data_IF_891983211482
#
_entry.id   IF_891983211482
#
_cell.length_a   1.000
_cell.length_b   1.000
_cell.length_c   1.000
_cell.angle_alpha   90.00
_cell.angle_beta   90.00
_cell.angle_gamma   90.00
#
_symmetry.space_group_name_H-M   'P 1'
#
loop_
_entity.id
_entity.type
_entity.pdbx_description
1 polymer ?
#
# COMPACT_ATOMS: atom_id res chain seq x y z
N UNK A 1 23.66 44.93 -50.52
CA UNK A 1 24.16 43.86 -50.18
C UNK A 1 24.06 42.99 -48.25
N UNK A 2 23.21 41.66 -48.74
CA UNK A 2 22.78 41.31 -47.54
C UNK A 2 23.76 40.34 -46.73
N UNK A 3 24.09 40.82 -45.55
CA UNK A 3 25.12 39.52 -45.01
C UNK A 3 23.87 38.66 -44.23
N UNK A 4 24.63 37.62 -44.87
CA UNK A 4 23.86 36.27 -44.67
C UNK A 4 24.35 35.19 -43.45
N UNK A 5 23.09 35.08 -42.52
CA UNK A 5 23.20 34.84 -41.06
C UNK A 5 24.08 33.05 -41.54
N UNK A 6 24.64 33.02 -40.57
CA UNK A 6 25.44 31.77 -40.25
C UNK A 6 24.85 30.33 -39.83
N UNK A 7 24.27 29.44 -39.89
CA UNK A 7 23.78 28.60 -39.22
C UNK A 7 24.19 27.94 -38.26
N UNK A 8 23.83 27.51 -36.98
CA UNK A 8 24.46 27.35 -36.30
C UNK A 8 24.80 25.73 -35.54
N UNK A 9 25.78 24.79 -35.98
CA UNK A 9 25.93 24.07 -35.88
C UNK A 9 25.93 23.38 -34.38
N UNK A 10 24.82 22.82 -34.04
CA UNK A 10 24.61 22.35 -32.82
C UNK A 10 23.27 20.94 -32.96
N UNK A 11 23.50 19.66 -32.42
CA UNK A 11 24.31 19.16 -31.77
C UNK A 11 23.88 17.57 -31.95
N UNK A 12 24.73 16.63 -33.33
CA UNK A 12 24.36 15.40 -33.58
C UNK A 12 24.62 14.64 -31.92
N UNK A 13 25.29 15.12 -31.19
CA UNK A 13 25.83 14.77 -29.77
C UNK A 13 24.94 14.51 -29.17
N UNK A 14 24.29 15.62 -28.97
CA UNK A 14 22.54 16.03 -28.12
C UNK A 14 21.64 14.87 -28.40
N UNK A 15 21.18 14.80 -29.51
CA UNK A 15 20.09 13.91 -30.18
C UNK A 15 20.58 12.13 -29.86
N UNK A 16 22.25 12.07 -30.02
CA UNK A 16 22.83 10.84 -29.86
C UNK A 16 22.59 10.85 -28.09
N UNK A 17 22.94 11.53 -27.60
CA UNK A 17 22.55 11.48 -26.06
C UNK A 17 21.30 11.56 -25.18
N UNK A 18 20.61 11.89 -26.10
CA UNK A 18 19.23 12.07 -26.01
C UNK A 18 18.36 10.47 -26.51
N UNK A 19 18.78 9.66 -27.56
CA UNK A 19 18.72 8.65 -28.04
C UNK A 19 19.81 7.03 -26.68
N UNK A 20 20.26 7.58 -26.42
CA UNK A 20 21.17 6.93 -25.48
C UNK A 20 20.40 6.91 -24.29
N UNK A 21 20.10 8.37 -23.91
CA UNK A 21 19.04 8.39 -22.20
C UNK A 21 17.60 7.58 -22.30
N UNK A 22 17.21 7.59 -23.93
CA UNK A 22 16.20 6.81 -23.93
C UNK A 22 15.91 5.51 -24.11
N UNK A 23 17.12 5.12 -24.97
CA UNK A 23 17.75 3.66 -24.32
C UNK A 23 18.26 3.06 -23.09
N UNK A 24 18.45 3.74 -22.31
CA UNK A 24 18.71 3.36 -21.07
C UNK A 24 17.54 3.42 -19.83
N UNK A 25 16.62 4.77 -20.37
CA UNK A 25 15.51 4.59 -20.01
C UNK A 25 14.70 3.70 -20.09
N UNK A 26 14.58 3.10 -21.67
CA UNK A 26 13.79 1.72 -22.19
C UNK A 26 14.18 0.92 -21.55
N UNK A 27 15.17 0.42 -21.10
CA UNK A 27 15.90 -0.43 -20.46
C UNK A 27 15.31 -0.73 -19.23
N UNK A 28 14.81 0.55 -18.61
CA UNK A 28 14.16 0.41 -17.42
C UNK A 28 13.05 0.60 -17.32
N UNK A 29 11.93 0.80 -18.87
CA UNK A 29 10.71 0.95 -18.73
C UNK A 29 10.34 -0.87 -19.32
N UNK A 30 11.08 -1.93 -18.81
CA UNK A 30 9.65 -2.79 -18.53
C UNK A 30 8.70 -2.48 -17.77
N UNK A 31 7.30 -2.20 -18.82
CA UNK A 31 5.89 -2.31 -18.06
C UNK A 31 6.12 -2.74 -16.82
N UNK A 32 6.71 -1.96 -15.73
CA UNK A 32 6.18 -2.68 -14.18
C UNK A 32 4.36 -3.42 -13.92
N UNK A 33 4.75 -4.20 -13.90
CA UNK A 33 3.98 -5.18 -13.47
C UNK A 33 2.84 -3.95 -12.38
N UNK A 34 1.31 -4.10 -12.54
CA UNK A 34 0.59 -3.58 -10.97
C UNK A 34 0.03 -3.78 -10.51
N UNK A 35 -0.73 -3.69 -9.40
CA UNK A 35 -1.75 -4.34 -8.60
C UNK A 35 -3.23 -3.24 -8.75
N UNK A 36 -4.18 -3.39 -9.82
CA UNK A 36 -5.03 -2.59 -9.22
C UNK A 36 -6.08 -2.52 -8.39
N UNK A 37 -6.38 -1.47 -8.01
CA UNK A 37 -7.43 -1.42 -6.69
C UNK A 37 -8.87 -2.24 -7.02
N UNK A 38 -9.63 -2.04 -8.38
CA UNK A 38 -10.68 -2.25 -8.56
C UNK A 38 -11.60 -1.13 -8.67
N UNK A 39 -11.27 -0.34 -8.34
CA UNK A 39 -12.12 0.71 -7.96
C UNK A 39 -11.79 1.52 -9.02
N UNK A 40 -12.70 2.04 -10.06
CA UNK A 40 -12.35 2.66 -11.23
C UNK A 40 -11.60 4.20 -11.28
N UNK A 41 -12.11 5.03 -10.41
CA UNK A 41 -12.05 6.10 -9.57
C UNK A 41 -10.64 6.32 -9.24
N UNK A 42 -9.84 5.09 -8.34
CA UNK A 42 -8.81 4.68 -7.44
C UNK A 42 -7.81 4.93 -8.82
N UNK A 43 -8.34 3.50 -10.00
CA UNK A 43 -7.28 3.09 -10.76
C UNK A 43 -6.74 3.89 -11.77
N UNK A 44 -7.95 4.97 -11.92
CA UNK A 44 -7.61 5.77 -13.10
C UNK A 44 -6.53 7.10 -12.77
N UNK A 45 -5.72 7.55 -11.54
CA UNK A 45 -5.36 8.33 -10.96
C UNK A 45 -4.10 7.38 -10.12
N UNK A 46 -3.89 6.67 -10.50
CA UNK A 46 -3.08 5.86 -10.45
C UNK A 46 -1.62 5.33 -11.90
N UNK A 47 -0.39 5.75 -11.91
CA UNK A 47 -0.05 5.52 -13.28
C UNK A 47 0.08 4.13 -13.89
N UNK A 48 -0.64 3.69 -14.73
CA UNK A 48 -0.06 2.38 -15.13
C UNK A 48 -1.77 1.56 -14.58
N UNK A 49 -2.26 2.18 -13.70
CA UNK A 49 -4.09 1.73 -13.40
C UNK A 49 -4.20 0.69 -12.19
N UNK A 50 -2.48 0.39 -10.97
CA UNK A 50 -2.60 -0.17 -9.95
C UNK A 50 -1.20 0.34 -8.94
N UNK A 51 -1.28 -0.12 -8.08
CA UNK A 51 -0.13 0.07 -7.38
C UNK A 51 1.44 -1.22 -7.66
N UNK A 52 2.07 0.21 -8.48
CA UNK A 52 3.52 -0.99 -8.82
C UNK A 52 3.83 -1.79 -8.15
N UNK A 53 4.16 -2.97 -8.41
CA UNK A 53 4.96 -4.02 -8.47
C UNK A 53 6.95 -3.68 -8.52
N UNK A 54 7.30 -4.24 -7.41
CA UNK A 54 8.63 -3.92 -7.21
C UNK A 54 8.50 -2.39 -6.49
N UNK A 55 8.05 -1.70 -5.93
CA UNK A 55 7.96 -0.23 -5.49
C UNK A 55 7.77 0.06 -4.02
N UNK A 56 8.23 0.73 -3.11
CA UNK A 56 7.90 0.90 -1.68
C UNK A 56 6.49 1.95 -2.19
N UNK A 57 5.24 1.42 -1.18
CA UNK A 57 4.20 2.14 -0.76
C UNK A 57 4.30 2.74 0.67
N UNK A 58 4.08 3.99 1.15
CA UNK A 58 3.45 4.27 2.36
C UNK A 58 2.09 4.53 2.53
N UNK A 59 1.63 3.52 4.00
CA UNK A 59 0.41 3.95 4.36
C UNK A 59 -0.05 4.78 5.82
N UNK A 60 -0.52 5.95 6.00
CA UNK A 60 -0.57 6.13 7.33
C UNK A 60 -1.74 6.43 7.94
N UNK A 61 -2.15 6.19 9.14
CA UNK A 61 -3.62 6.25 9.96
C UNK A 61 -3.73 8.03 9.74
N UNK A 62 -4.87 8.84 9.51
CA UNK A 62 -5.23 10.16 10.11
C UNK A 62 -6.14 10.31 10.98
N UNK A 63 -5.47 11.31 11.97
CA UNK A 63 -6.50 11.88 13.40
C UNK A 63 -5.62 10.88 14.51
N UNK A 64 -6.19 10.14 15.10
CA UNK A 64 -5.59 9.49 16.17
C UNK A 64 -5.30 8.11 15.99
N UNK A 65 -6.19 7.65 14.30
CA UNK A 65 -5.46 6.52 13.88
C UNK A 65 -3.68 6.59 13.77
N UNK A 66 -2.79 7.90 13.37
CA UNK A 66 -1.71 7.96 13.06
C UNK A 66 -0.83 7.39 14.01
N UNK A 67 -1.56 7.21 15.65
CA UNK A 67 -0.75 6.24 16.92
C UNK A 67 -0.69 4.92 16.57
N UNK A 68 -2.34 4.53 16.20
CA UNK A 68 -2.30 3.18 16.08
C UNK A 68 -2.35 1.94 14.72
N UNK A 69 -2.54 3.08 13.90
CA UNK A 69 -2.30 3.02 12.46
C UNK A 69 -3.05 1.34 11.87
N UNK A 70 -4.28 1.52 12.75
CA UNK A 70 -5.35 0.11 12.96
C UNK A 70 -5.94 0.39 11.11
N UNK A 71 -6.66 1.74 10.79
CA UNK A 71 -7.39 1.60 9.12
C UNK A 71 -5.85 1.56 8.53
N UNK A 72 -5.16 1.94 8.74
CA UNK A 72 -3.68 1.83 8.14
C UNK A 72 -3.27 0.67 7.75
N UNK A 73 -3.06 -0.36 8.88
CA UNK A 73 -3.00 -1.67 8.57
C UNK A 73 -3.34 -2.46 8.06
N UNK A 74 -5.08 -2.24 7.87
CA UNK A 74 -6.47 -3.48 7.73
C UNK A 74 -6.14 -2.72 5.87
N UNK A 75 -5.98 -1.35 5.17
CA UNK A 75 -5.68 -1.41 3.97
C UNK A 75 -4.09 -1.64 3.56
N UNK A 76 -2.96 -1.97 4.33
CA UNK A 76 -2.03 -2.83 4.02
C UNK A 76 -2.62 -4.24 3.95
N UNK A 77 -2.79 -4.72 4.96
CA UNK A 77 -3.57 -6.30 4.86
C UNK A 77 -4.40 -6.67 3.89
N UNK A 78 -5.58 -5.51 3.29
CA UNK A 78 -6.13 -5.66 1.90
C UNK A 78 -5.35 -5.77 0.84
N UNK A 79 -4.81 -5.31 0.65
CA UNK A 79 -3.54 -4.94 -0.65
C UNK A 79 -2.45 -5.99 -0.64
N UNK A 80 -2.02 -6.87 0.58
CA UNK A 80 -1.35 -7.85 1.07
C UNK A 80 -2.09 -9.26 0.54
N UNK A 81 -3.44 -9.05 1.01
CA UNK A 81 -4.28 -10.28 0.47
C UNK A 81 -4.73 -10.42 -1.31
N UNK A 82 -4.87 -9.29 -1.77
CA UNK A 82 -4.79 -9.54 -2.84
C UNK A 82 -3.32 -10.63 -3.81
N UNK A 83 -2.00 -10.05 -3.28
CA UNK A 83 -1.27 -10.32 -3.94
C UNK A 83 -1.09 -12.25 -3.66
N UNK A 84 0.13 -13.18 -4.39
CA UNK A 84 0.34 -14.46 -4.29
C UNK A 84 1.28 -14.49 -3.25
N UNK A 85 1.43 -15.46 -2.46
CA UNK A 85 2.50 -15.88 -1.84
C UNK A 85 2.73 -15.37 0.09
N UNK A 86 3.90 -15.66 0.36
CA UNK A 86 4.16 -15.29 1.64
C UNK A 86 4.27 -14.00 2.17
N UNK A 87 3.34 -13.14 2.89
CA UNK A 87 3.57 -11.65 3.45
C UNK A 87 4.21 -11.88 4.96
N UNK A 88 5.49 -11.34 4.84
CA UNK A 88 6.46 -10.62 5.94
C UNK A 88 5.66 -9.62 6.35
N UNK A 89 5.65 -10.15 7.40
CA UNK A 89 4.79 -8.77 8.54
C UNK A 89 5.43 -8.43 9.81
N UNK A 90 6.46 -6.91 9.97
CA UNK A 90 7.27 -7.07 10.92
C UNK A 90 7.11 -5.78 11.22
N UNK A 91 6.44 -6.25 12.84
CA UNK A 91 5.92 -5.23 14.02
C UNK A 91 6.99 -4.59 14.94
N UNK A 92 6.83 -3.80 15.67
CA UNK A 92 7.60 -3.05 16.59
C UNK A 92 6.67 -3.15 18.01
N UNK A 93 5.69 -3.55 17.58
CA UNK A 93 4.70 -3.93 18.97
C UNK A 93 3.43 -4.87 18.89
N UNK A 94 3.51 -5.98 19.69
CA UNK A 94 2.41 -6.93 19.41
C UNK A 94 1.55 -7.30 20.05
N UNK A 95 0.76 -6.24 18.76
CA UNK A 95 -0.87 -5.94 18.96
C UNK A 95 -1.38 -5.88 17.37
N UNK A 96 -0.80 -6.72 16.62
CA UNK A 96 -1.41 -7.41 15.44
C UNK A 96 -2.74 -8.27 16.29
N UNK A 97 -4.20 -8.04 15.42
CA UNK A 97 -5.35 -8.91 15.87
C UNK A 97 -5.51 -9.85 14.27
N UNK A 98 -4.29 -11.08 14.39
CA UNK A 98 -4.51 -11.85 13.40
C UNK A 98 -6.28 -12.28 12.48
N UNK A 99 -7.20 -12.29 13.24
CA UNK A 99 -8.26 -12.57 12.95
C UNK A 99 -8.97 -11.25 11.86
N UNK A 100 -8.35 -10.23 12.35
CA UNK A 100 -8.68 -8.78 11.60
C UNK A 100 -7.87 -8.71 10.40
N UNK A 101 -7.04 -9.28 10.14
CA UNK A 101 -6.22 -9.37 8.87
C UNK A 101 -7.14 -10.98 7.96
N UNK A 102 -7.19 -11.47 8.78
CA UNK A 102 -7.94 -12.79 7.77
C UNK A 102 -8.98 -11.51 7.45
N UNK A 103 -10.22 -11.01 7.91
CA UNK A 103 -11.29 -9.97 7.93
C UNK A 103 -11.04 -9.17 6.61
N UNK A 104 -9.46 -8.96 6.57
CA UNK A 104 -9.42 -7.95 5.09
C UNK A 104 -8.52 -8.92 4.63
N UNK A 105 -8.97 -9.96 3.98
CA UNK A 105 -8.53 -10.76 3.13
C UNK A 105 -6.97 -11.38 3.16
N UNK A 106 -6.57 -11.51 4.31
CA UNK A 106 -5.19 -11.67 4.35
C UNK A 106 -5.07 -12.74 5.58
N UNK A 107 -4.99 -13.77 4.96
CA UNK A 107 -5.24 -15.59 5.07
C UNK A 107 -3.72 -15.33 5.95
N UNK A 108 -3.73 -15.78 7.78
CA UNK A 108 -3.34 -16.56 8.77
C UNK A 108 -1.83 -16.84 8.10
N UNK A 109 -2.20 -18.39 7.51
CA UNK A 109 -1.51 -19.13 6.84
C UNK A 109 -0.63 -18.41 6.02
N UNK A 110 -0.67 -17.56 5.43
CA UNK A 110 0.25 -16.73 4.31
C UNK A 110 0.88 -15.76 5.39
N UNK A 111 1.14 -15.31 6.71
CA UNK A 111 1.50 -14.37 7.20
C UNK A 111 2.47 -15.11 8.29
N UNK A 112 3.80 -14.58 7.97
CA UNK A 112 4.73 -14.53 8.82
C UNK A 112 5.41 -13.12 9.79
N UNK A 113 5.08 -13.65 11.06
CA UNK A 113 5.84 -12.52 12.06
C UNK A 113 6.98 -12.41 12.33
N UNK A 114 7.44 -11.08 12.39
CA UNK A 114 8.69 -10.89 12.50
C UNK A 114 8.63 -9.72 13.70
N UNK A 115 9.13 -9.76 14.81
CA UNK A 115 9.48 -8.98 15.88
C UNK A 115 10.53 -7.80 15.64
N UNK A 116 10.44 -6.89 15.73
CA UNK A 116 11.64 -6.17 15.70
C UNK A 116 11.13 -4.99 17.38
N UNK A 117 12.90 -5.40 17.47
CA UNK A 117 12.94 -4.60 19.41
C UNK A 117 13.50 -3.10 18.55
N UNK A 118 13.17 -2.79 17.69
CA UNK A 118 13.66 -1.32 17.55
C UNK A 118 12.79 -0.59 15.98
N UNK A 119 12.91 0.29 15.57
CA UNK A 119 12.61 0.90 14.32
C UNK A 119 13.75 0.58 13.34
N UNK A 120 15.25 0.79 13.80
CA UNK A 120 16.12 0.06 12.86
C UNK A 120 16.13 -1.18 12.63
N UNK A 121 15.79 -1.71 13.52
CA UNK A 121 16.03 -3.62 12.92
C UNK A 121 14.78 -3.66 12.43
N UNK A 122 13.14 -3.13 12.45
CA UNK A 122 12.32 -3.23 11.85
C UNK A 122 12.73 -2.91 10.57
N UNK A 123 13.43 -1.74 10.27
CA UNK A 123 14.16 -1.01 9.00
C UNK A 123 15.20 -2.08 8.17
N UNK A 124 15.88 -2.83 8.71
CA UNK A 124 16.99 -3.96 8.42
C UNK A 124 15.98 -4.90 8.22
N UNK A 125 14.96 -5.64 8.61
CA UNK A 125 14.53 -6.59 8.03
C UNK A 125 13.70 -6.42 7.56
N UNK A 126 12.94 -5.37 6.94
CA UNK A 126 12.05 -4.87 5.97
C UNK A 126 12.93 -4.80 4.81
N UNK A 127 14.51 -4.47 4.81
CA UNK A 127 15.01 -3.79 3.44
C UNK A 127 15.83 -5.84 3.14
N UNK A 128 16.20 -6.52 3.96
CA UNK A 128 16.20 -7.98 3.96
C UNK A 128 15.30 -8.38 3.39
N UNK A 129 13.96 -8.52 3.88
CA UNK A 129 12.85 -9.13 2.97
C UNK A 129 12.30 -8.52 1.71
N UNK A 130 12.61 -7.67 1.54
CA UNK A 130 12.26 -7.18 -0.21
C UNK A 130 14.17 -8.08 -0.70
N UNK A 131 14.73 -7.44 -0.20
CA UNK A 131 16.01 -8.62 -0.86
C UNK A 131 15.91 -9.69 -1.45
N UNK A 132 15.31 -10.54 -0.38
CA UNK A 132 14.98 -11.83 -0.90
C UNK A 132 14.54 -12.59 -1.80
N UNK A 133 13.15 -11.53 -2.11
CA UNK A 133 12.08 -11.82 -3.33
C UNK A 133 11.79 -13.22 -3.39
N UNK A 134 10.96 -13.67 -2.84
CA UNK A 134 10.94 -15.34 -2.94
C UNK A 134 9.53 -15.23 -2.75
N UNK A 135 9.10 -15.59 -3.58
CA UNK A 135 7.16 -16.65 -3.91
C UNK A 135 6.69 -14.95 -3.73
N UNK A 136 6.39 -14.46 -4.77
CA UNK A 136 5.55 -13.27 -4.56
C UNK A 136 5.04 -12.36 -3.82
N UNK A 137 6.32 -12.45 -2.55
CA UNK A 137 6.12 -11.80 -1.50
C UNK A 137 6.06 -9.92 -1.23
N UNK A 138 4.78 -10.04 -0.12
CA UNK A 138 4.77 -9.00 -0.03
C UNK A 138 5.40 -8.76 1.33
N UNK A 139 6.33 -7.27 1.60
CA UNK A 139 6.99 -7.19 3.01
C UNK A 139 6.00 -5.51 4.18
N UNK A 140 5.43 -6.07 4.53
CA UNK A 140 4.81 -5.14 5.69
C UNK A 140 5.15 -4.55 6.41
N UNK A 141 5.77 -3.23 6.70
CA UNK A 141 6.70 -3.02 8.24
C UNK A 141 6.28 -1.79 8.78
N UNK A 142 6.08 -2.25 10.35
CA UNK A 142 5.06 -0.46 11.18
C UNK A 142 6.63 0.01 11.12
N UNK A 143 6.33 1.09 10.86
CA UNK A 143 7.74 2.30 10.83
C UNK A 143 7.67 3.64 11.27
N UNK A 144 7.64 4.02 12.63
CA UNK A 144 7.64 5.82 12.76
C UNK A 144 8.52 6.71 12.30
N UNK A 145 9.64 6.60 12.15
CA UNK A 145 10.47 7.07 11.39
C UNK A 145 11.32 6.52 9.96
N UNK A 146 11.12 7.20 8.73
CA UNK A 146 11.46 6.86 7.64
C UNK A 146 11.98 7.90 6.79
N UNK A 147 13.44 8.06 6.69
CA UNK A 147 14.33 9.12 6.09
C UNK A 147 14.56 8.84 4.34
N UNK A 148 14.73 9.73 3.58
CA UNK A 148 15.29 9.26 1.91
C UNK A 148 15.82 8.10 2.04
N UNK A 149 17.28 8.08 2.78
CA UNK A 149 18.29 7.29 2.90
C UNK A 149 18.15 6.12 2.87
N UNK A 150 16.51 5.37 4.10
CA UNK A 150 16.39 4.40 4.15
C UNK A 150 14.90 3.78 2.97
N UNK A 151 14.35 4.84 2.94
CA UNK A 151 13.37 4.58 2.19
C UNK A 151 13.91 4.59 0.25
N UNK A 152 15.19 5.30 0.42
CA UNK A 152 15.60 4.90 -1.10
C UNK A 152 16.61 3.54 -1.28
N UNK A 153 16.84 3.43 -0.28
CA UNK A 153 17.60 1.57 0.17
C UNK A 153 16.36 1.08 -0.15
N UNK A 154 15.85 0.97 0.39
CA UNK A 154 13.83 -0.05 0.47
C UNK A 154 13.48 -0.38 -1.01
N UNK A 155 13.39 1.35 -1.49
CA UNK A 155 13.08 1.54 -3.28
C UNK A 155 13.74 0.45 -4.16
N UNK A 156 15.30 0.42 -3.85
CA UNK A 156 15.90 -0.22 -4.59
C UNK A 156 15.85 -1.17 -4.41
N UNK A 157 15.71 -2.61 -3.37
CA UNK A 157 15.51 -3.86 -2.90
C UNK A 157 14.27 -4.18 -3.71
N UNK A 158 13.44 -3.49 -3.14
CA UNK A 158 11.78 -3.53 -4.34
C UNK A 158 11.99 -3.66 -5.08
N UNK A 159 12.80 -2.70 -6.23
CA UNK A 159 12.94 -2.75 -7.71
C UNK A 159 13.63 -4.20 -7.97
N UNK A 160 14.71 -3.95 -7.52
CA UNK A 160 15.38 -5.68 -7.38
C UNK A 160 14.62 -6.98 -7.58
N UNK A 161 13.66 -6.92 -6.69
CA UNK A 161 13.21 -8.46 -6.86
C UNK A 161 11.97 -8.52 -7.50
N UNK A 162 10.69 -7.10 -7.63
CA UNK A 162 9.59 -6.97 -7.97
C UNK A 162 8.96 -7.32 -7.01
N UNK A 163 9.36 -7.36 -5.21
CA UNK A 163 8.47 -7.60 -4.10
C UNK A 163 7.76 -6.19 -3.58
N UNK A 164 6.85 -6.00 -3.16
CA UNK A 164 6.17 -4.81 -2.51
C UNK A 164 6.41 -4.46 -1.86
N UNK A 165 6.85 -3.44 -1.31
CA UNK A 165 7.22 -2.77 0.45
C UNK A 165 5.97 -1.88 0.69
N UNK A 166 5.45 -2.40 1.56
CA UNK A 166 4.28 -1.69 2.21
C UNK A 166 4.93 -1.47 3.52
N UNK A 167 5.02 0.40 3.65
CA UNK A 167 5.69 0.80 4.85
C UNK A 167 4.51 1.69 5.85
N UNK A 168 3.75 0.44 7.25
CA UNK A 168 2.72 1.60 7.70
C UNK A 168 3.29 2.37 8.43
N UNK A 169 3.42 3.45 8.67
CA UNK A 169 3.70 4.73 9.15
C UNK A 169 2.64 4.26 10.89
N UNK A 170 3.75 4.31 11.94
CA UNK A 170 3.20 4.23 13.13
C UNK A 170 4.12 5.20 14.47
N UNK A 171 3.57 6.38 14.60
CA UNK A 171 4.10 6.68 15.71
C UNK A 171 4.11 7.17 16.81
N UNK A 172 5.35 7.15 17.76
CA UNK A 172 4.64 6.51 19.48
C UNK A 172 4.40 8.06 19.96
N UNK A 173 4.27 9.23 19.42
CA UNK A 173 3.79 10.52 19.84
C UNK A 173 3.13 11.41 18.67
N UNK A 174 1.90 12.01 18.85
CA UNK A 174 1.53 12.93 17.47
C UNK A 174 2.57 13.50 17.14
N UNK A 175 3.12 14.41 17.87
CA UNK A 175 4.16 15.40 17.06
C UNK A 175 5.26 14.69 16.17
N UNK A 176 5.49 13.64 16.12
CA UNK A 176 6.18 12.76 15.33
C UNK A 176 5.15 12.37 13.64
N UNK A 177 4.19 12.72 13.88
CA UNK A 177 3.26 11.97 12.59
C UNK A 177 3.82 13.22 11.75
N UNK A 178 4.15 14.28 12.03
CA UNK A 178 4.68 15.60 10.57
C UNK A 178 6.14 14.92 10.37
N UNK A 179 6.10 13.94 10.61
CA UNK A 179 7.63 13.01 9.40
C UNK A 179 6.65 12.71 8.08
N UNK A 180 5.50 12.43 8.23
CA UNK A 180 4.73 11.97 7.44
C UNK A 180 4.89 12.48 5.96
N UNK A 181 4.83 14.04 5.95
CA UNK A 181 4.81 15.11 5.56
C UNK A 181 6.66 15.00 4.72
N UNK A 182 7.75 14.67 5.34
CA UNK A 182 8.94 14.49 4.72
C UNK A 182 8.86 13.67 3.04
N UNK A 183 10.07 14.32 2.39
CA UNK A 183 10.48 13.44 1.33
C UNK A 183 10.77 12.24 1.69
N UNK A 184 10.52 11.17 0.76
CA UNK A 184 10.96 9.90 0.85
C UNK A 184 10.73 9.68 -0.77
N UNK A 185 11.46 8.10 -1.04
CA UNK A 185 11.60 7.64 -1.82
C UNK A 185 10.70 6.45 -2.43
N UNK A 186 9.21 6.69 -1.60
CA UNK A 186 8.07 5.79 -2.21
C UNK A 186 7.84 6.17 -2.91
N UNK A 187 6.63 5.29 -3.89
CA UNK A 187 5.85 5.55 -5.10
C UNK A 187 4.72 5.72 -4.88
N UNK A 188 3.63 5.32 -4.03
CA UNK A 188 2.77 6.28 -3.44
C UNK A 188 2.71 6.33 -2.04
N UNK A 189 1.94 7.38 -1.64
CA UNK A 189 1.45 7.53 0.06
C UNK A 189 0.27 7.66 -0.18
N UNK A 190 -0.20 7.44 1.40
CA UNK A 190 -1.59 7.22 1.44
C UNK A 190 -1.87 7.75 3.29
N UNK A 191 -2.93 8.49 3.03
CA UNK A 191 -3.40 8.60 4.65
C UNK A 191 -5.21 7.70 4.73
N UNK A 192 -5.01 6.87 5.68
CA UNK A 192 -6.41 6.51 5.69
C UNK A 192 -7.03 6.83 7.19
N UNK A 193 -8.08 7.64 6.63
CA UNK A 193 -8.83 8.30 8.15
C UNK A 193 -10.42 7.63 8.18
N UNK A 194 -10.87 7.38 9.37
CA UNK A 194 -11.88 6.51 9.41
C UNK A 194 -12.99 7.50 9.40
N UNK A 195 -14.06 7.20 8.54
CA UNK A 195 -15.46 8.10 8.72
C UNK A 195 -16.48 7.10 9.09
N UNK A 196 -17.49 7.70 9.85
CA UNK A 196 -18.71 7.27 10.12
C UNK A 196 -18.88 5.64 9.16
N UNK A 197 -19.50 4.60 9.46
CA UNK A 197 -19.97 3.37 8.52
C UNK A 197 -21.69 4.12 8.81
N UNK A 198 -21.99 3.46 7.69
CA UNK A 198 -23.63 3.56 7.23
C UNK A 198 -24.24 2.92 8.27
N UNK A 199 -25.43 3.53 8.81
CA UNK A 199 -26.30 3.08 9.28
C UNK A 199 -27.11 1.80 8.62
N UNK A 200 -27.32 0.45 9.81
CA UNK A 200 -27.88 -0.20 9.54
C UNK A 200 -29.34 -0.19 9.99
N UNK A 201 -30.11 -0.81 8.90
CA UNK A 201 -31.74 -1.07 9.56
C UNK A 201 -31.80 -2.29 10.58
N UNK A 202 -30.30 -2.65 11.40
CA UNK A 202 -30.62 -3.56 12.27
C UNK A 202 -29.56 -3.23 13.24
N UNK A 203 -29.43 -3.55 14.64
CA UNK A 203 -28.50 -2.79 15.71
C UNK A 203 -27.40 -4.02 15.17
N UNK A 204 -25.95 -3.02 14.73
CA UNK A 204 -24.69 -3.14 14.18
C UNK A 204 -24.12 -2.84 13.69
N UNK A 205 -22.72 -2.79 13.09
CA UNK A 205 -22.06 -2.21 12.40
C UNK A 205 -21.50 -2.17 11.13
N UNK A 206 -22.02 -1.28 10.17
CA UNK A 206 -21.47 -1.91 8.63
C UNK A 206 -20.05 -2.47 8.54
N UNK A 207 -19.44 -2.07 7.51
CA UNK A 207 -18.21 -2.32 6.69
C UNK A 207 -17.79 -0.81 7.11
N UNK A 208 -16.20 -0.71 7.70
CA UNK A 208 -15.79 0.53 8.33
C UNK A 208 -15.46 1.42 6.56
N UNK A 209 -16.27 2.70 7.00
CA UNK A 209 -15.94 3.45 5.94
C UNK A 209 -14.51 4.32 6.01
N UNK A 210 -13.77 4.22 4.93
CA UNK A 210 -12.51 5.22 4.52
C UNK A 210 -12.36 6.40 4.22
N UNK A 211 -11.68 7.62 4.21
CA UNK A 211 -11.24 8.45 3.45
C UNK A 211 -9.94 8.07 3.20
N UNK A 212 -9.45 7.57 1.97
CA UNK A 212 -7.99 8.04 1.08
C UNK A 212 -7.63 8.73 0.22
N UNK A 213 -6.68 9.07 1.30
CA UNK A 213 -6.21 10.56 0.95
C UNK A 213 -4.28 9.56 0.42
N UNK A 214 -4.64 10.14 -1.48
CA UNK A 214 -3.37 9.55 -2.15
C UNK A 214 -2.38 11.11 -2.27
N UNK A 215 -1.75 11.32 -1.04
CA UNK A 215 -0.53 12.42 -0.67
C UNK A 215 -0.08 12.35 -1.24
N UNK A 216 0.27 11.22 -2.54
CA UNK A 216 1.76 11.06 -3.86
C UNK A 216 1.57 10.01 -4.45
N UNK A 217 1.50 9.81 -5.84
CA UNK A 217 1.82 9.12 -6.77
C UNK A 217 3.13 9.37 -7.60
N UNK A 218 3.95 8.71 -7.67
CA UNK A 218 5.09 9.24 -8.30
C UNK A 218 4.66 9.18 -10.33
N UNK A 219 4.26 10.25 -10.80
CA UNK A 219 4.04 10.56 -12.18
C UNK A 219 2.80 10.79 -12.01
N UNK A 220 1.58 10.74 -10.59
CA UNK A 220 0.52 10.67 -10.96
C UNK A 220 -0.17 11.95 -10.47
N UNK A 221 -1.50 12.11 -9.73
CA UNK A 221 -1.95 13.47 -9.40
C UNK A 221 -2.43 12.61 -7.94
N UNK A 222 -2.59 13.58 -7.27
CA UNK A 222 -3.11 13.81 -5.72
C UNK A 222 -4.47 13.65 -5.95
N UNK A 223 -5.48 12.81 -4.71
CA UNK A 223 -6.50 12.69 -4.95
C UNK A 223 -7.42 12.37 -3.47
N UNK A 224 -8.39 12.43 -3.41
CA UNK A 224 -9.49 11.59 -2.26
C UNK A 224 -10.64 11.48 -3.04
N UNK A 225 -10.60 9.44 -1.68
CA UNK A 225 -12.13 9.13 -2.35
C UNK A 225 -12.41 8.60 -1.34
N UNK A 226 -13.21 8.23 -0.73
CA UNK A 226 -14.56 7.68 0.10
C UNK A 226 -14.89 6.28 -0.31
N UNK A 227 -14.52 5.85 0.42
CA UNK A 227 -14.42 4.16 0.29
C UNK A 227 -15.53 3.52 1.29
N UNK A 228 -16.11 2.20 0.89
CA UNK A 228 -15.87 0.81 2.09
C UNK A 228 -14.41 0.45 2.04
N UNK A 229 -14.26 -0.06 3.29
CA UNK A 229 -12.88 -1.27 3.96
C UNK A 229 -13.17 -2.48 3.59
N UNK A 230 -12.07 -3.09 3.70
CA UNK A 230 -11.22 -4.40 3.03
C UNK A 230 -12.65 -5.27 3.12
N UNK A 231 -13.26 -6.47 2.06
CA UNK A 231 -13.81 -7.47 2.68
C UNK A 231 -12.32 -8.31 2.63
N UNK A 232 -13.59 -9.62 2.83
CA UNK A 232 -12.61 -10.99 3.11
C UNK A 232 -11.91 -11.81 1.66
N UNK A 233 -12.01 -10.48 0.54
CA UNK A 233 -10.89 -10.45 -0.46
C UNK A 233 -9.92 -9.64 -0.97
N UNK A 234 -10.14 -8.72 0.55
CA UNK A 234 -8.57 -7.86 0.36
C UNK A 234 -9.25 -6.66 -0.09
N UNK A 235 -10.77 -6.32 -1.29
CA UNK A 235 -11.10 -5.43 -1.86
C UNK A 235 -11.94 -4.31 -1.10
N UNK A 236 -11.96 -3.38 -1.30
CA UNK A 236 -12.31 -2.12 -1.24
C UNK A 236 -13.34 -1.49 -2.32
N UNK A 237 -14.33 -1.21 -1.93
CA UNK A 237 -15.53 -0.23 -2.58
C UNK A 237 -16.12 0.67 -2.93
N UNK A 238 -16.15 1.50 -3.86
CA UNK A 238 -16.51 2.90 -3.56
C UNK A 238 -17.45 3.28 -2.80
N UNK A 239 -17.55 4.11 -1.98
CA UNK A 239 -18.86 4.98 -1.70
C UNK A 239 -20.07 5.48 -2.67
N UNK A 240 -20.84 4.53 -3.07
CA UNK A 240 -21.50 4.86 -4.38
C UNK A 240 -21.94 3.43 -5.16
N UNK A 241 -23.23 3.19 -4.62
CA UNK A 241 -24.06 2.10 -4.99
C UNK A 241 -23.67 0.74 -4.21
N UNK A 242 -24.01 0.74 -3.15
CA UNK A 242 -24.32 0.19 -1.81
C UNK A 242 -25.39 -1.34 -3.02
N UNK A 243 -24.20 -2.45 -2.87
CA UNK A 243 -24.79 -3.71 -3.07
C UNK A 243 -24.57 -4.59 -2.47
N UNK A 244 -26.22 -5.28 -1.88
CA UNK A 244 -26.23 -5.49 -0.60
C UNK A 244 -25.11 -7.09 -0.53
N UNK A 245 -24.23 -6.89 0.21
CA UNK A 245 -23.44 -7.87 0.20
C UNK A 245 -24.19 -9.19 0.27
N UNK A 246 -23.85 -10.08 -1.01
CA UNK A 246 -24.38 -11.66 -1.17
C UNK A 246 -24.37 -11.98 -0.21
N UNK A 247 -24.95 -12.33 1.24
CA UNK A 247 -25.04 -13.55 2.35
C UNK A 247 -24.87 -14.99 1.26
N UNK A 248 -23.49 -15.19 1.43
CA UNK A 248 -23.05 -16.60 1.42
C UNK A 248 -24.03 -17.36 2.29
N UNK A 249 -25.25 -17.76 2.56
CA UNK A 249 -25.44 -18.96 3.26
C UNK A 249 -24.79 -20.03 3.24
N UNK A 250 -23.36 -19.97 4.22
CA UNK A 250 -22.50 -21.27 4.59
C UNK A 250 -24.06 -21.89 6.09
N UNK A 251 -24.22 -22.35 5.75
CA UNK A 251 -24.98 -23.98 6.73
C UNK A 251 -23.91 -23.89 7.33
N UNK A 252 -24.21 -23.92 8.86
CA UNK A 252 -23.51 -24.82 9.90
C UNK A 252 -24.41 -24.75 10.85
N UNK A 253 -25.74 -25.34 10.61
CA UNK A 253 -26.28 -26.22 12.02
C UNK A 253 -25.65 -27.08 12.67
N UNK A 254 -25.21 -26.49 13.81
CA UNK A 254 -25.32 -27.81 14.62
C UNK A 254 -25.94 -27.77 15.58
N UNK A 255 -27.16 -29.45 15.76
CA UNK A 255 -27.79 -28.90 16.92
C UNK A 255 -27.42 -29.48 17.88
N UNK A 256 -27.19 -28.00 18.68
CA UNK A 256 -27.33 -28.60 20.38
C UNK A 256 -28.63 -29.11 21.07
N UNK A 257 -28.43 -30.56 21.00
CA UNK A 257 -29.69 -31.19 21.83
C UNK A 257 -30.13 -30.60 23.53
N UNK A 258 -32.09 -30.79 23.58
CA UNK A 258 -32.15 -30.79 24.60
C UNK A 258 -31.76 -31.57 25.50
N UNK A 259 -31.61 -31.68 26.69
CA UNK A 259 -31.78 -32.00 28.07
C UNK A 259 -32.53 -31.58 28.87
N UNK A 260 -33.62 -32.29 29.15
CA UNK A 260 -34.41 -31.85 30.14
C UNK A 260 -33.54 -32.70 31.60
N UNK A 261 -33.59 -31.84 32.59
CA UNK A 261 -34.14 -32.43 33.94
C UNK A 261 -34.33 -31.18 35.14
#
# INVERSE_FOLDING_TARGET
MTTKGSPARKKPALEALQATIARLEGHKSHKRAVLPFGVKEIDARLPGGGLVLGALHEVAGGGTDALNATAAALFAAGIAGRTRGKVLWIVTRQDIFAPALDQAGLAARRVIHVEASSDNDALACFEEGLRHGGLGSVVVAEVGRLTMTASRRLQIAAEGTGTIGLAVRRWRRQTEAADFGQPTASTTRWRVSVLPSAPLPVPGVERPRWMLELLRARSGECADFEVEGCDANGRIESCGVALPASVADGAHQEEAGQRRA
#
